data_IF_160722653155
#
_entry.id   IF_160722653155
#
_cell.length_a   1.000
_cell.length_b   1.000
_cell.length_c   1.000
_cell.angle_alpha   90.00
_cell.angle_beta   90.00
_cell.angle_gamma   90.00
#
_symmetry.space_group_name_H-M   'P 1'
#
loop_
_entity.id
_entity.type
_entity.pdbx_description
1 polymer ?
#
# COMPACT_ATOMS: atom_id res chain seq x y z
N UNK A 1 19.58 -11.03 0.70
CA UNK A 1 18.33 -10.69 0.73
C UNK A 1 17.39 -11.66 2.33
N UNK A 2 16.46 -11.04 2.17
CA UNK A 2 15.62 -11.38 3.61
C UNK A 2 14.18 -11.96 3.35
N UNK A 3 14.05 -12.98 4.27
CA UNK A 3 12.37 -13.54 4.20
C UNK A 3 11.59 -12.99 4.51
N UNK A 4 12.02 -13.13 5.86
CA UNK A 4 10.74 -12.05 6.56
C UNK A 4 11.31 -11.49 8.72
N UNK A 5 10.86 -10.90 8.66
CA UNK A 5 11.28 -10.24 10.25
C UNK A 5 9.78 -9.55 10.87
N UNK A 6 9.59 -10.06 12.29
CA UNK A 6 8.81 -9.38 12.95
C UNK A 6 8.14 -8.13 12.47
N UNK A 7 9.41 -7.09 12.44
CA UNK A 7 8.91 -5.96 11.88
C UNK A 7 8.41 -5.54 10.76
N UNK A 8 9.04 -6.69 9.60
CA UNK A 8 8.15 -6.31 8.09
C UNK A 8 6.47 -6.91 8.19
N UNK A 9 6.32 -7.75 8.83
CA UNK A 9 5.23 -8.07 8.94
C UNK A 9 4.08 -7.29 9.79
N UNK A 10 4.48 -6.95 10.80
CA UNK A 10 3.72 -5.08 11.73
C UNK A 10 3.93 -4.41 10.46
N UNK A 11 4.85 -3.83 9.67
CA UNK A 11 4.31 -2.77 8.41
C UNK A 11 3.34 -3.25 7.54
N UNK A 12 3.58 -4.74 7.24
CA UNK A 12 2.83 -5.25 5.95
C UNK A 12 1.30 -5.02 6.72
N UNK A 13 1.13 -5.63 8.17
CA UNK A 13 0.06 -5.44 8.63
C UNK A 13 -0.69 -4.04 9.09
N UNK A 14 0.36 -3.03 9.24
CA UNK A 14 0.11 -1.63 8.92
C UNK A 14 -0.90 -1.34 7.91
N UNK A 15 -0.20 -1.82 6.49
CA UNK A 15 -0.39 -1.76 5.35
C UNK A 15 -1.66 -2.00 5.06
N UNK A 16 -1.90 -3.34 4.99
CA UNK A 16 -3.29 -3.73 5.12
C UNK A 16 -4.74 -2.76 6.20
N UNK A 17 -4.27 -2.53 7.22
CA UNK A 17 -5.43 -1.84 8.11
C UNK A 17 -5.09 -0.70 7.16
N UNK A 18 -4.53 0.40 7.23
CA UNK A 18 -4.70 1.77 5.94
C UNK A 18 -5.75 0.79 4.90
N UNK A 19 -5.47 0.28 4.29
CA UNK A 19 -6.06 0.18 3.31
C UNK A 19 -7.68 -0.64 3.13
N UNK A 20 -7.90 -1.13 4.43
CA UNK A 20 -8.86 -1.62 4.89
C UNK A 20 -9.58 -0.29 5.15
N UNK A 21 -9.24 0.55 6.07
CA UNK A 21 -9.63 1.74 7.09
C UNK A 21 -9.81 2.79 6.02
N UNK A 22 -9.04 2.74 4.86
CA UNK A 22 -9.06 4.39 3.97
C UNK A 22 -11.03 4.34 3.28
N UNK A 23 -11.15 2.95 2.05
CA UNK A 23 -11.74 3.04 1.88
C UNK A 23 -13.48 2.62 2.85
N UNK A 24 -12.80 1.60 3.95
CA UNK A 24 -14.00 2.07 5.34
C UNK A 24 -15.17 3.11 5.09
N UNK A 25 -13.80 4.05 5.63
CA UNK A 25 -14.51 5.41 6.20
C UNK A 25 -15.27 6.00 4.88
N UNK A 26 -14.33 5.72 4.15
CA UNK A 26 -15.25 6.81 2.93
C UNK A 26 -16.71 5.82 2.24
N UNK A 27 -16.83 4.66 2.46
CA UNK A 27 -18.11 3.92 1.69
C UNK A 27 -19.38 4.42 3.29
N UNK A 28 -18.65 4.43 4.50
CA UNK A 28 -19.42 5.28 5.52
C UNK A 28 -20.44 6.60 5.50
N UNK A 29 -19.16 7.13 4.99
CA UNK A 29 -19.53 8.65 4.66
C UNK A 29 -20.66 8.49 3.60
N UNK A 30 -19.94 8.03 2.38
CA UNK A 30 -20.84 8.23 0.95
C UNK A 30 -22.18 7.65 1.06
N UNK A 31 -22.60 6.54 2.02
CA UNK A 31 -23.36 5.73 2.42
C UNK A 31 -25.01 6.56 2.32
N UNK A 32 -24.96 7.68 3.24
CA UNK A 32 -25.52 9.10 3.97
C UNK A 32 -25.62 10.16 2.78
N UNK A 33 -25.20 10.10 1.77
CA UNK A 33 -25.36 11.30 0.87
C UNK A 33 -25.63 11.33 -0.59
N UNK A 34 -26.05 12.07 -0.41
CA UNK A 34 -26.27 11.92 -2.73
C UNK A 34 -25.26 12.09 -2.83
N UNK A 35 -25.51 11.23 -3.80
CA UNK A 35 -23.95 10.80 -5.18
C UNK A 35 -23.94 12.33 -6.33
N UNK A 36 -23.13 12.98 -5.36
CA UNK A 36 -22.50 13.83 -6.74
C UNK A 36 -21.27 13.48 -7.00
N UNK A 37 -20.93 14.07 -7.96
CA UNK A 37 -19.50 14.01 -8.82
C UNK A 37 -18.30 13.91 -8.27
N UNK A 38 -18.36 14.85 -7.55
CA UNK A 38 -17.49 14.92 -5.96
C UNK A 38 -17.44 13.69 -5.21
N UNK A 39 -18.12 13.60 -5.01
CA UNK A 39 -18.21 12.40 -4.23
C UNK A 39 -17.39 10.93 -4.82
N UNK A 40 -17.60 10.65 -6.28
CA UNK A 40 -16.90 10.21 -7.02
C UNK A 40 -16.12 10.31 -7.37
N UNK A 41 -15.58 11.31 -6.97
CA UNK A 41 -14.04 11.91 -7.38
C UNK A 41 -13.02 11.91 -6.27
N UNK A 42 -13.75 11.83 -5.41
CA UNK A 42 -13.02 11.59 -4.20
C UNK A 42 -12.50 10.21 -3.56
N UNK A 43 -13.62 9.25 -4.12
CA UNK A 43 -13.71 7.70 -4.39
C UNK A 43 -12.47 7.31 -5.79
N UNK A 44 -12.40 8.29 -6.84
CA UNK A 44 -10.88 7.69 -7.38
C UNK A 44 -9.76 8.72 -7.01
N UNK A 45 -9.64 9.12 -6.26
CA UNK A 45 -8.50 9.90 -5.34
C UNK A 45 -8.04 9.31 -4.60
N UNK A 46 -9.20 8.80 -3.46
CA UNK A 46 -8.31 7.34 -2.48
C UNK A 46 -7.98 6.55 -3.87
N UNK A 47 -8.09 5.81 -4.10
CA UNK A 47 -7.70 4.87 -5.22
C UNK A 47 -6.49 4.86 -6.21
N UNK A 48 -6.60 6.47 -6.67
CA UNK A 48 -5.23 6.36 -7.75
C UNK A 48 -4.12 6.99 -7.08
N UNK A 49 -4.29 7.86 -5.73
CA UNK A 49 -3.54 8.58 -4.96
C UNK A 49 -3.25 8.13 -3.40
N UNK A 50 -4.21 7.87 -3.34
CA UNK A 50 -3.80 7.71 -1.64
C UNK A 50 -3.63 6.42 -1.44
N UNK A 51 -4.24 5.47 -2.18
CA UNK A 51 -3.45 4.02 -1.56
C UNK A 51 -2.19 3.45 -2.26
N UNK A 52 -1.92 4.20 -2.94
CA UNK A 52 -0.67 3.82 -4.26
C UNK A 52 0.39 4.86 -3.44
N UNK A 53 0.28 6.08 -2.52
CA UNK A 53 1.20 6.52 -1.95
C UNK A 53 1.51 5.83 -0.68
N UNK A 54 0.66 5.35 -0.02
CA UNK A 54 0.66 4.13 1.05
C UNK A 54 1.49 3.56 0.62
N UNK A 55 1.18 2.36 0.05
CA UNK A 55 2.35 1.23 -0.40
C UNK A 55 3.44 2.28 -0.52
N UNK A 56 3.90 2.93 -1.23
CA UNK A 56 5.02 3.28 -1.28
C UNK A 56 5.67 3.99 -0.24
N UNK A 57 5.14 4.49 0.77
CA UNK A 57 5.57 5.19 1.88
C UNK A 57 6.14 4.00 3.05
N UNK A 58 5.10 3.15 3.30
CA UNK A 58 5.49 1.84 4.22
C UNK A 58 6.91 0.99 3.68
N UNK A 59 6.51 0.64 2.28
CA UNK A 59 7.58 0.32 1.30
C UNK A 59 9.06 0.84 1.49
N UNK A 60 8.86 2.07 1.50
CA UNK A 60 10.39 2.84 1.44
C UNK A 60 10.72 2.84 2.97
N UNK A 61 9.93 3.08 3.95
CA UNK A 61 10.23 2.48 5.61
C UNK A 61 10.44 1.32 5.42
N UNK A 62 10.22 0.13 5.15
CA UNK A 62 10.73 -1.24 5.89
C UNK A 62 11.97 -1.36 4.85
N UNK A 63 11.93 -0.95 3.30
CA UNK A 63 13.55 -0.24 2.86
C UNK A 63 14.56 -0.23 3.82
N UNK A 64 14.27 1.21 3.98
CA UNK A 64 15.42 1.81 4.95
C UNK A 64 15.72 1.15 6.28
N UNK A 65 15.03 0.88 7.06
CA UNK A 65 14.99 0.28 8.14
C UNK A 65 15.45 -1.40 8.10
N UNK A 66 15.24 -1.71 7.12
CA UNK A 66 15.20 -3.30 7.07
C UNK A 66 16.56 -3.75 6.43
N UNK A 67 16.52 -3.48 4.77
CA UNK A 67 16.69 -3.75 3.80
C UNK A 67 16.00 -4.81 3.07
N UNK A 68 16.59 -4.94 2.07
CA UNK A 68 15.33 -5.59 0.76
C UNK A 68 14.81 -7.01 1.33
N UNK A 69 13.48 -6.97 1.36
CA UNK A 69 12.75 -8.23 1.63
C UNK A 69 11.60 -8.65 0.22
N UNK A 70 11.65 -9.82 0.37
CA UNK A 70 10.80 -10.87 -0.93
C UNK A 70 9.29 -10.42 -0.61
N UNK A 71 9.15 -10.37 0.79
CA UNK A 71 7.33 -10.16 0.90
C UNK A 71 6.73 -8.96 0.21
N UNK A 72 7.76 -8.15 -0.02
CA UNK A 72 7.22 -6.37 -0.95
C UNK A 72 6.49 -6.75 -2.04
N UNK A 73 7.42 -8.01 -2.70
CA UNK A 73 6.74 -8.03 -3.87
C UNK A 73 5.24 -8.68 -4.05
N UNK A 74 4.41 -8.80 -2.94
CA UNK A 74 3.31 -9.62 -3.05
C UNK A 74 2.66 -8.78 -2.21
N UNK A 75 3.37 -8.25 -1.46
CA UNK A 75 2.68 -7.76 0.07
C UNK A 75 1.34 -6.76 -0.46
N UNK A 76 1.60 -5.52 -1.09
CA UNK A 76 1.04 -4.60 -1.28
C UNK A 76 -0.60 -4.88 -2.09
N UNK A 77 -0.15 -5.95 -3.71
CA UNK A 77 -1.45 -6.67 -4.19
C UNK A 77 -2.71 -7.27 -3.13
N UNK A 78 -1.65 -8.52 -2.51
CA UNK A 78 -2.47 -9.36 -1.17
C UNK A 78 -3.47 -8.46 -0.29
N UNK A 79 -2.78 -7.09 -0.09
CA UNK A 79 -3.24 -6.32 1.25
C UNK A 79 -4.53 -5.64 0.59
N UNK A 80 -4.38 -4.98 -0.64
CA UNK A 80 -5.36 -4.65 -1.71
C UNK A 80 -6.35 -5.36 -2.06
N UNK A 81 -6.67 -6.95 -2.02
CA UNK A 81 -7.18 -8.17 -2.73
C UNK A 81 -8.93 -7.77 -1.49
N UNK A 82 -8.70 -7.54 -0.34
CA UNK A 82 -9.98 -7.55 0.85
C UNK A 82 -10.71 -6.16 0.78
N UNK A 83 -9.87 -5.21 0.44
CA UNK A 83 -10.61 -3.89 0.40
C UNK A 83 -10.94 -4.00 -1.26
N UNK A 84 -10.52 -4.39 -2.33
CA UNK A 84 -11.03 -4.30 -3.03
C UNK A 84 -12.56 -4.85 -3.29
N UNK A 85 -12.38 -6.45 -3.09
CA UNK A 85 -13.81 -7.22 -3.06
C UNK A 85 -14.88 -6.25 -1.98
N UNK A 86 -14.21 -5.65 -1.40
CA UNK A 86 -15.56 -4.83 -0.29
C UNK A 86 -15.98 -3.48 -0.69
N UNK A 87 -15.03 -2.71 -1.05
CA UNK A 87 -15.43 -1.17 -1.39
C UNK A 87 -15.36 -1.21 -2.80
N UNK A 88 -14.75 -1.87 -3.44
CA UNK A 88 -14.48 -1.55 -5.00
C UNK A 88 -15.04 -2.52 -6.07
N UNK A 89 -14.80 -2.26 -7.50
CA UNK A 89 -15.27 -3.65 -7.93
C UNK A 89 -13.83 -4.34 -8.62
N UNK A 90 -14.08 -5.41 -9.28
CA UNK A 90 -13.54 -6.14 -9.54
C UNK A 90 -12.59 -5.71 -10.67
N UNK A 91 -12.83 -4.88 -11.65
CA UNK A 91 -12.35 -4.03 -12.30
C UNK A 91 -10.62 -3.15 -11.89
N UNK A 92 -10.92 -2.72 -10.61
CA UNK A 92 -9.98 -2.57 -9.52
C UNK A 92 -8.82 -3.26 -9.70
N UNK A 93 -8.21 -4.18 -10.14
CA UNK A 93 -6.99 -5.36 -9.37
C UNK A 93 -5.53 -4.89 -10.25
N UNK A 94 -6.40 -4.01 -11.13
CA UNK A 94 -4.91 -3.67 -12.30
C UNK A 94 -4.45 -2.55 -10.96
N UNK A 95 -5.59 -1.74 -10.32
CA UNK A 95 -4.64 -1.22 -9.56
C UNK A 95 -3.56 -1.57 -8.22
N UNK A 96 -4.28 -2.77 -7.74
CA UNK A 96 -3.66 -3.51 -6.85
C UNK A 96 -2.58 -3.92 -6.91
N UNK A 97 -2.23 -3.94 -8.37
CA UNK A 97 -0.55 -4.70 -9.54
C UNK A 97 0.02 -3.65 -9.54
N UNK A 98 -0.65 -2.42 -9.51
CA UNK A 98 0.13 -1.04 -9.93
C UNK A 98 0.68 -0.65 -8.31
N UNK A 99 -0.28 -0.47 -7.26
CA UNK A 99 0.69 -0.24 -6.33
C UNK A 99 1.73 -1.24 -5.63
N UNK A 100 1.34 -2.56 -5.80
CA UNK A 100 2.68 -3.93 -5.91
C UNK A 100 4.39 -3.19 -6.48
N UNK A 101 3.73 -2.88 -7.77
CA UNK A 101 5.33 -2.56 -8.68
C UNK A 101 5.49 -1.07 -7.87
N UNK A 102 4.66 0.16 -7.43
CA UNK A 102 5.18 1.10 -6.67
C UNK A 102 5.81 0.66 -5.26
N UNK A 103 5.02 -0.53 -4.99
CA UNK A 103 5.58 -0.76 -3.45
C UNK A 103 6.89 -0.95 -3.36
N UNK A 104 7.18 -1.89 -4.62
CA UNK A 104 8.21 -2.80 -4.92
C UNK A 104 9.33 -2.14 -5.32
N UNK A 105 9.65 -0.94 -5.68
CA UNK A 105 10.44 0.05 -6.46
C UNK A 105 10.61 0.96 -5.08
N UNK A 106 9.66 1.10 -4.20
CA UNK A 106 9.86 2.57 -3.19
C UNK A 106 10.46 1.35 -1.95
N UNK A 107 10.25 0.54 -1.81
CA UNK A 107 11.08 -0.89 -1.07
C UNK A 107 12.62 -0.92 -1.60
N UNK A 108 12.62 -1.49 -2.58
CA UNK A 108 14.19 -1.56 -3.29
C UNK A 108 14.96 -0.20 -3.04
N UNK A 109 14.44 1.29 -3.75
CA UNK A 109 15.15 2.15 -3.56
C UNK A 109 15.71 2.43 -1.54
N UNK A 110 14.40 2.33 -0.37
CA UNK A 110 15.12 2.41 0.56
C UNK A 110 15.60 1.11 1.16
N UNK A 111 15.73 0.28 0.83
CA UNK A 111 16.94 -0.88 0.84
C UNK A 111 18.19 -0.87 0.26
N UNK A 112 18.23 0.17 -0.78
CA UNK A 112 19.70 0.46 -1.25
C UNK A 112 20.20 1.18 -0.15
N UNK A 113 19.33 2.56 0.26
CA UNK A 113 20.03 3.38 1.14
C UNK A 113 20.31 3.13 2.33
N UNK A 114 19.56 1.62 2.62
CA UNK A 114 20.23 1.03 4.16
C UNK A 114 21.63 -0.28 3.89
N UNK A 115 21.47 -0.62 2.69
CA UNK A 115 22.59 -1.23 2.05
C UNK A 115 24.29 0.17 2.07
N UNK A 116 24.19 1.50 1.42
CA UNK A 116 24.34 2.56 1.45
C UNK A 116 25.17 2.81 3.15
N UNK A 117 23.81 2.74 3.64
CA UNK A 117 24.40 2.88 5.65
C UNK A 117 25.48 2.32 6.09
N UNK A 118 25.36 0.78 5.86
CA UNK A 118 25.98 -0.37 6.49
C UNK A 118 27.11 -1.00 5.50
N UNK A 119 27.41 -0.13 4.60
CA UNK A 119 28.81 -0.08 4.06
C UNK A 119 29.59 1.30 4.31
N UNK A 120 29.34 2.04 5.17
CA UNK A 120 29.76 3.12 5.73
C UNK A 120 30.61 2.89 7.05
N UNK A 121 30.34 2.05 7.85
CA UNK A 121 30.46 1.32 9.06
C UNK A 121 31.36 0.58 8.94
#
# INVERSE_FOLDING_TARGET
MRWATRSTWARIGVLFSIYLLIPALWSGFSSGSEVTEVVKGLAFLILLVILPLVAIGIGAWDGVKEGFSLLWVLAPFLCFLAPMFLFFNESALIYGAAYSVLGVAAHALGAFVYSRRRGRV
#
